data_IF_488090961993
#
_entry.id   IF_488090961993
#
_cell.length_a   1.000
_cell.length_b   1.000
_cell.length_c   1.000
_cell.angle_alpha   90.00
_cell.angle_beta   90.00
_cell.angle_gamma   90.00
#
_symmetry.space_group_name_H-M   'P 1'
#
loop_
_entity.id
_entity.type
_entity.pdbx_description
1 polymer ?
#
# COMPACT_ATOMS: atom_id res chain seq x y z
N UNK A 1 -17.93 -8.95 0.62
CA UNK A 1 -16.52 -7.98 0.89
C UNK A 1 -16.00 -7.18 0.01
N UNK A 2 -15.99 -5.80 -0.04
CA UNK A 2 -15.82 -5.39 -1.35
C UNK A 2 -14.22 -4.78 -1.42
N UNK A 3 -13.24 -4.38 -2.47
CA UNK A 3 -11.86 -4.22 -2.14
C UNK A 3 -12.24 -2.40 -2.18
N UNK A 4 -11.22 -2.17 -1.58
CA UNK A 4 -11.33 -0.20 -1.49
C UNK A 4 -10.78 0.03 -3.00
N UNK A 5 -11.37 0.17 -3.72
CA UNK A 5 -11.00 1.20 -4.85
C UNK A 5 -9.42 2.31 -4.42
N UNK A 6 -8.62 2.03 -5.32
CA UNK A 6 -7.27 2.87 -5.42
C UNK A 6 -7.43 4.37 -5.47
N UNK A 7 -7.39 5.90 -5.01
CA UNK A 7 -7.68 6.86 -4.94
C UNK A 7 -7.10 7.20 -6.83
N UNK A 8 -8.29 8.15 -7.42
CA UNK A 8 -8.30 8.62 -8.62
C UNK A 8 -7.68 9.89 -8.95
N UNK A 9 -6.20 10.28 -9.19
CA UNK A 9 -5.67 11.72 -9.46
C UNK A 9 -6.79 12.12 -9.83
N UNK A 10 -7.17 13.52 -9.24
CA UNK A 10 -8.09 14.95 -9.56
C UNK A 10 -7.24 15.28 -10.45
N UNK A 11 -7.98 16.27 -11.80
CA UNK A 11 -6.95 17.37 -12.50
C UNK A 11 -6.59 18.35 -11.82
N UNK A 12 -6.85 18.66 -10.35
CA UNK A 12 -6.32 19.94 -10.04
C UNK A 12 -4.72 19.56 -9.13
N UNK A 13 -4.57 18.54 -9.48
CA UNK A 13 -2.91 18.24 -8.61
C UNK A 13 -2.07 18.75 -9.75
N UNK A 14 -2.45 18.98 -10.87
CA UNK A 14 -1.27 19.25 -12.00
C UNK A 14 -0.97 21.25 -11.66
N UNK A 15 -2.02 21.69 -10.95
CA UNK A 15 -1.81 23.12 -11.24
C UNK A 15 -1.58 23.88 -9.37
N UNK A 16 -1.94 22.59 -8.14
CA UNK A 16 -2.05 22.63 -6.98
C UNK A 16 -1.08 21.98 -5.96
N UNK A 17 -0.44 22.36 -5.29
CA UNK A 17 0.39 21.32 -4.62
C UNK A 17 -0.49 20.89 -3.51
N UNK A 18 -0.92 21.82 -2.61
CA UNK A 18 -2.57 21.17 -1.62
C UNK A 18 -2.94 20.02 -2.18
N UNK A 19 -3.49 20.26 -3.65
CA UNK A 19 -4.00 19.04 -4.25
C UNK A 19 -3.22 17.89 -4.45
N UNK A 20 -2.22 17.97 -4.92
CA UNK A 20 -1.29 16.88 -5.03
C UNK A 20 -0.95 16.30 -3.59
N UNK A 21 -0.24 17.10 -2.30
CA UNK A 21 -0.10 16.40 -1.64
C UNK A 21 -1.35 15.80 -0.84
N UNK A 22 -2.81 16.16 -0.59
CA UNK A 22 -4.19 15.27 -0.53
C UNK A 22 -4.34 13.98 -1.13
N UNK A 23 -3.93 13.85 -2.12
CA UNK A 23 -3.86 12.57 -3.00
C UNK A 23 -2.57 12.18 -2.79
N UNK A 24 -1.48 12.19 -2.80
CA UNK A 24 -0.69 11.46 -1.85
C UNK A 24 -0.58 10.88 -0.90
N UNK A 25 -0.69 11.70 0.37
CA UNK A 25 -1.69 11.03 1.45
C UNK A 25 -2.81 9.80 0.96
N UNK A 26 -3.47 10.45 0.69
CA UNK A 26 -4.89 9.49 0.48
C UNK A 26 -4.18 8.01 -0.58
N UNK A 27 -3.48 8.10 -1.33
CA UNK A 27 -2.31 6.87 -1.87
C UNK A 27 -1.72 6.27 -1.05
N UNK A 28 -1.16 6.80 -0.13
CA UNK A 28 -0.19 6.27 1.08
C UNK A 28 -1.04 5.62 1.49
N UNK A 29 -2.15 6.20 2.20
CA UNK A 29 -2.53 5.49 3.11
C UNK A 29 -3.67 4.23 2.66
N UNK A 30 -4.12 4.27 1.96
CA UNK A 30 -4.48 3.14 1.16
C UNK A 30 -3.89 2.08 1.06
N UNK A 31 -2.35 2.44 0.40
CA UNK A 31 -1.40 1.40 0.25
C UNK A 31 -1.07 1.06 1.61
N UNK A 32 -1.31 1.69 2.90
CA UNK A 32 -0.69 0.67 4.28
C UNK A 32 -1.83 -0.05 4.49
N UNK A 33 -3.44 0.18 4.15
CA UNK A 33 -4.52 -0.24 4.52
C UNK A 33 -4.03 -2.07 3.49
N UNK A 34 -4.19 -1.69 2.55
CA UNK A 34 -3.64 -3.25 1.66
C UNK A 34 -2.64 -3.90 1.88
N UNK A 35 -1.24 -3.48 2.10
CA UNK A 35 0.09 -4.16 3.23
C UNK A 35 -0.80 -4.81 4.69
N UNK A 36 -1.39 -3.54 4.97
CA UNK A 36 -2.35 -4.69 6.20
C UNK A 36 -2.98 -5.76 6.41
N UNK A 37 -3.64 -5.88 5.31
CA UNK A 37 -4.60 -6.84 5.13
C UNK A 37 -3.33 -8.01 4.37
N UNK A 38 -2.79 -7.94 3.41
CA UNK A 38 -1.64 -8.56 2.83
C UNK A 38 -1.01 -9.39 4.03
N UNK A 39 -0.32 -8.56 4.95
CA UNK A 39 0.69 -9.47 6.38
C UNK A 39 -0.68 -10.13 7.08
N UNK A 40 -2.09 -9.55 7.07
CA UNK A 40 -2.99 -10.57 7.74
C UNK A 40 -3.62 -11.96 7.11
N UNK A 41 -3.14 -12.06 5.69
CA UNK A 41 -3.37 -13.23 4.92
C UNK A 41 -2.04 -14.19 5.19
N UNK A 42 -0.69 -13.27 5.27
CA UNK A 42 0.30 -14.01 5.84
C UNK A 42 0.22 -14.91 6.83
N UNK A 43 -0.47 -14.25 7.94
CA UNK A 43 -0.18 -14.79 9.26
C UNK A 43 -1.57 -15.75 8.91
N UNK A 44 -2.52 -15.75 8.67
CA UNK A 44 -3.41 -17.13 8.47
C UNK A 44 -2.80 -18.33 7.89
N UNK A 45 -2.11 -18.07 6.62
CA UNK A 45 -1.67 -18.84 5.78
C UNK A 45 -0.87 -19.77 6.52
N UNK A 46 0.13 -19.33 7.00
CA UNK A 46 1.46 -19.76 7.82
C UNK A 46 0.59 -20.01 8.91
N UNK A 47 -0.45 -20.46 9.56
CA UNK A 47 -1.56 -21.01 10.46
C UNK A 47 -1.73 -21.75 9.92
N UNK A 48 -2.10 -21.86 9.03
CA UNK A 48 -2.67 -23.22 8.12
C UNK A 48 -1.73 -24.31 7.09
N UNK A 49 -0.50 -24.09 7.87
CA UNK A 49 0.68 -24.96 7.80
C UNK A 49 1.37 -24.54 6.38
N UNK A 50 0.63 -23.68 5.59
CA UNK A 50 1.46 -23.42 4.16
C UNK A 50 2.71 -22.64 4.67
N UNK A 51 3.84 -23.22 3.83
CA UNK A 51 4.66 -21.87 3.87
C UNK A 51 5.10 -20.71 3.16
N UNK A 52 4.50 -19.64 3.89
CA UNK A 52 4.37 -18.08 2.89
C UNK A 52 5.50 -17.18 3.42
N UNK A 53 6.26 -16.87 2.74
CA UNK A 53 7.47 -15.95 2.74
C UNK A 53 6.45 -14.61 2.72
N UNK A 54 6.61 -13.66 3.81
CA UNK A 54 6.44 -11.94 3.86
C UNK A 54 7.03 -11.28 4.49
N UNK A 55 8.03 -11.12 3.73
CA UNK A 55 8.84 -10.41 4.41
C UNK A 55 8.74 -8.95 2.99
N UNK A 56 8.29 -7.22 3.75
CA UNK A 56 8.80 -6.51 3.39
C UNK A 56 9.88 -6.41 1.91
N UNK A 57 9.63 -6.22 0.96
CA UNK A 57 10.91 -6.44 -0.19
C UNK A 57 11.62 -5.27 0.12
N UNK A 58 12.72 -5.69 0.68
CA UNK A 58 14.29 -4.92 1.12
C UNK A 58 14.51 -4.06 0.08
N UNK A 59 14.03 -3.36 -0.74
CA UNK A 59 14.81 -2.28 -2.26
C UNK A 59 15.76 -1.41 -0.83
N UNK A 60 16.46 -1.88 0.51
CA UNK A 60 18.18 -1.17 -0.01
C UNK A 60 18.83 -2.12 0.02
N UNK A 61 19.49 -1.63 -1.17
CA UNK A 61 20.59 -1.76 -1.93
C UNK A 61 20.91 -0.74 -3.25
N UNK A 62 20.77 0.41 -2.67
CA UNK A 62 21.61 1.02 -3.72
C UNK A 62 21.22 3.02 -3.50
N UNK A 63 21.67 2.91 -2.22
CA UNK A 63 22.39 4.28 -1.79
C UNK A 63 23.46 4.43 -1.19
N UNK A 64 24.46 3.60 -1.25
CA UNK A 64 25.93 4.06 -0.86
C UNK A 64 26.41 4.63 -1.98
#
# INVERSE_FOLDING_TARGET
>A
MRVEAEPVAPPEIATSEAAYEAYNEAVAAWGKRGWAQVARLCRYFNGAGMTVTCQPSRHESRLQ
#
